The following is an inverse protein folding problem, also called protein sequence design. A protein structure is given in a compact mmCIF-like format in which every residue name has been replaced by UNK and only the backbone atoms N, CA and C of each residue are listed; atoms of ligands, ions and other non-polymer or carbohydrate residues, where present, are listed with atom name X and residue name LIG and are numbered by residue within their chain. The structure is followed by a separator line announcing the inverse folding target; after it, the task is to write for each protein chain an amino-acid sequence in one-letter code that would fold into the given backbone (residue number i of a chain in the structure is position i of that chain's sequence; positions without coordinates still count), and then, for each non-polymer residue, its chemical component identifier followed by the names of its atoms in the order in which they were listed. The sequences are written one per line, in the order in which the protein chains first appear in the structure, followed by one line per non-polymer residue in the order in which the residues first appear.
data_IF_822413919617
#
_entry.id   IF_822413919617
#
_cell.length_a   1.000
_cell.length_b   1.000
_cell.length_c   1.000
_cell.angle_alpha   90.00
_cell.angle_beta   90.00
_cell.angle_gamma   90.00
#
_symmetry.space_group_name_H-M   'P 1'
#
loop_
_entity.id
_entity.type
_entity.pdbx_description
1 polymer ?
#
# COMPACT_ATOMS: atom_id res chain seq x y z
N UNK A 1 -13.25 9.35 4.22
CA UNK A 1 -12.70 8.51 3.01
C UNK A 1 -12.74 7.03 3.49
N UNK A 2 -13.55 6.02 2.58
CA UNK A 2 -13.74 4.71 2.57
C UNK A 2 -12.35 4.19 2.23
N UNK A 3 -11.84 3.05 3.29
CA UNK A 3 -10.46 1.90 2.79
C UNK A 3 -10.80 0.90 2.42
N UNK A 4 -10.63 0.93 1.15
CA UNK A 4 -10.94 -0.21 0.06
C UNK A 4 -9.61 -1.65 -0.20
N UNK A 5 -9.73 -2.77 0.20
CA UNK A 5 -8.85 -3.86 -0.29
C UNK A 5 -9.13 -4.60 -1.39
N UNK A 6 -8.32 -5.18 -1.84
CA UNK A 6 -8.61 -5.48 -3.25
C UNK A 6 -8.10 -6.94 -2.38
N UNK A 7 -8.69 -8.67 -3.24
CA UNK A 7 -8.47 -9.64 -2.95
C UNK A 7 -6.80 -9.77 -2.86
N UNK A 8 -5.95 -8.93 -3.50
CA UNK A 8 -4.42 -9.18 -3.27
C UNK A 8 -4.33 -8.44 -2.13
N UNK A 9 -4.72 -7.22 -2.02
CA UNK A 9 -4.41 -6.63 -0.86
C UNK A 9 -4.45 -7.33 0.35
N UNK A 10 -5.66 -7.76 0.75
CA UNK A 10 -6.47 -8.35 1.81
C UNK A 10 -5.05 -9.76 2.31
N UNK A 11 -5.06 -10.12 1.05
CA UNK A 11 -4.30 -11.05 1.31
C UNK A 11 -2.89 -11.15 1.71
N UNK A 12 -2.20 -9.79 1.31
CA UNK A 12 -0.97 -9.47 1.90
C UNK A 12 -1.00 -9.44 3.27
N UNK A 13 -1.97 -8.73 3.51
CA UNK A 13 -1.99 -8.12 4.74
C UNK A 13 -2.44 -9.08 5.79
N UNK A 14 -3.16 -10.10 5.25
CA UNK A 14 -3.43 -11.62 6.62
C UNK A 14 -1.87 -12.07 6.30
N UNK A 15 -1.10 -11.91 5.66
CA UNK A 15 -0.06 -12.35 5.50
C UNK A 15 1.15 -12.14 6.14
N UNK A 16 1.16 -10.47 6.39
CA UNK A 16 2.23 -9.82 7.20
C UNK A 16 1.35 -10.41 8.53
N UNK A 17 0.27 -10.41 9.00
CA UNK A 17 0.20 -10.76 10.39
C UNK A 17 0.92 -11.90 10.42
N UNK A 18 0.51 -12.96 9.99
CA UNK A 18 1.29 -14.89 10.29
C UNK A 18 2.77 -14.09 10.44
N UNK A 19 3.13 -13.41 9.51
CA UNK A 19 5.02 -14.14 9.27
C UNK A 19 6.04 -12.81 9.34
N UNK A 20 5.06 -11.73 9.63
CA UNK A 20 5.83 -10.35 9.36
C UNK A 20 5.40 -9.33 10.44
N UNK A 21 4.84 -10.16 11.24
CA UNK A 21 4.19 -8.74 12.58
C UNK A 21 4.54 -7.44 12.56
N UNK A 22 6.05 -7.40 12.61
CA UNK A 22 6.93 -6.07 12.90
C UNK A 22 6.50 -5.60 11.73
N UNK A 23 6.38 -5.72 10.79
CA UNK A 23 6.15 -5.29 9.35
C UNK A 23 4.82 -4.67 9.12
N UNK A 24 3.59 -5.50 9.71
CA UNK A 24 2.46 -5.17 9.87
C UNK A 24 1.65 -3.51 10.40
N UNK A 25 2.58 -3.66 11.38
CA UNK A 25 2.76 -2.40 12.38
C UNK A 25 3.06 -1.02 11.69
N UNK A 26 3.82 -1.13 10.74
CA UNK A 26 4.75 -0.25 9.86
C UNK A 26 3.56 0.22 9.11
N UNK A 27 3.02 -0.76 8.54
CA UNK A 27 1.80 -1.01 6.97
C UNK A 27 0.65 -0.15 7.68
N UNK A 28 0.35 -0.55 9.00
CA UNK A 28 -0.87 0.30 9.84
C UNK A 28 -0.76 1.76 9.57
N UNK A 29 0.85 2.08 10.18
CA UNK A 29 1.17 3.39 10.23
C UNK A 29 0.95 4.10 8.89
N UNK A 30 1.27 3.62 8.15
CA UNK A 30 1.25 4.12 6.47
C UNK A 30 -0.05 4.07 6.17
N UNK A 31 -1.22 3.35 6.42
CA UNK A 31 -2.04 3.48 6.16
C UNK A 31 -2.70 4.61 6.93
N UNK A 32 -2.35 4.90 8.64
CA UNK A 32 -3.34 5.82 8.98
C UNK A 32 -2.56 7.27 8.31
N UNK A 33 -1.10 7.27 8.10
CA UNK A 33 -0.84 9.04 7.67
C UNK A 33 -1.27 8.64 5.75
N UNK A 34 -1.91 7.89 4.95
CA UNK A 34 -2.42 7.70 4.16
C UNK A 34 -3.59 8.40 4.13
N UNK A 35 -4.01 8.23 5.43
CA UNK A 35 -5.51 8.50 5.28
C UNK A 35 -5.31 10.38 5.67
N UNK A 36 -4.53 10.60 6.82
CA UNK A 36 -4.28 12.18 6.42
C UNK A 36 -4.27 12.66 5.51
N UNK A 37 -2.99 12.57 4.80
CA UNK A 37 -2.14 13.02 3.79
C UNK A 37 -1.74 12.10 2.26
N UNK A 38 -2.72 11.70 1.60
CA UNK A 38 -2.72 10.77 0.45
C UNK A 38 -1.54 11.19 -0.30
N UNK A 39 -0.97 12.04 -0.65
CA UNK A 39 0.10 12.42 -1.67
C UNK A 39 1.41 12.68 -0.62
N UNK A 40 1.36 13.04 0.82
CA UNK A 40 2.77 13.30 1.20
C UNK A 40 3.23 12.69 2.54
N UNK A 41 4.06 12.83 2.98
CA UNK A 41 4.28 11.79 4.45
C UNK A 41 5.25 11.26 4.21
N UNK A 42 4.99 9.96 5.26
CA UNK A 42 6.07 8.68 5.63
C UNK A 42 5.81 7.81 4.41
N UNK A 43 7.13 7.21 4.59
CA UNK A 43 7.40 6.34 3.66
C UNK A 43 7.39 6.35 2.42
N UNK A 44 7.89 7.91 1.97
CA UNK A 44 8.43 8.37 0.74
C UNK A 44 7.62 8.08 -0.61
N UNK A 45 6.25 8.29 -0.30
CA UNK A 45 4.99 8.52 -1.41
C UNK A 45 5.23 9.04 -2.59
N UNK A 46 5.42 8.07 -3.79
CA UNK A 46 5.44 8.87 -5.06
C UNK A 46 4.63 8.04 -6.50
N UNK A 47 4.29 8.65 -7.09
CA UNK A 47 3.46 8.09 -8.10
C UNK A 47 3.88 7.16 -8.87
N UNK A 48 3.37 6.02 -9.88
CA UNK A 48 3.48 5.49 -10.76
C UNK A 48 3.35 5.53 -12.32
N UNK A 49 3.98 4.86 -12.65
CA UNK A 49 3.96 5.61 -14.26
C UNK A 49 3.46 4.42 -14.94
N UNK A 50 3.51 4.47 -16.01
CA UNK A 50 2.78 3.62 -17.27
C UNK A 50 1.36 3.42 -16.94
N UNK A 51 1.13 2.18 -17.30
CA UNK A 51 -0.29 1.67 -16.75
C UNK A 51 -0.60 1.59 -15.34
N UNK A 52 0.26 1.89 -14.18
CA UNK A 52 -0.33 2.37 -12.99
C UNK A 52 -0.13 3.86 -12.95
N UNK A 53 -0.02 4.79 -13.83
CA UNK A 53 -0.13 5.74 -13.50
C UNK A 53 -1.13 6.64 -12.95
N UNK A 54 -2.37 6.41 -12.29
CA UNK A 54 -3.44 6.63 -10.84
C UNK A 54 -2.95 5.95 -9.92
N UNK A 55 -1.54 5.12 -9.54
CA UNK A 55 -1.72 4.52 -8.38
C UNK A 55 -0.57 5.46 -7.89
N UNK A 56 -0.39 4.99 -6.46
CA UNK A 56 0.79 5.48 -5.24
C UNK A 56 1.60 4.40 -4.79
N UNK A 57 2.63 4.76 -4.60
CA UNK A 57 3.08 3.92 -3.50
C UNK A 57 4.08 4.52 -2.23
N UNK A 58 3.98 3.48 -1.42
CA UNK A 58 5.16 3.64 -0.06
C UNK A 58 5.76 2.98 0.48
N UNK A 59 6.92 3.44 0.70
CA UNK A 59 7.73 2.05 1.24
C UNK A 59 7.63 1.42 2.49
N UNK A 60 6.94 0.19 2.72
CA UNK A 60 7.40 -0.86 3.84
C UNK A 60 8.40 -0.77 4.47
N UNK A 61 9.48 -1.30 3.73
CA UNK A 61 10.67 -1.60 3.79
C UNK A 61 11.58 -1.39 2.54
N UNK A 62 12.90 -2.07 2.39
CA UNK A 62 13.67 -1.94 1.37
C UNK A 62 12.85 -3.06 0.17
N UNK A 63 11.82 -4.13 0.76
CA UNK A 63 11.60 -4.78 -0.47
C UNK A 63 10.32 -4.84 -0.66
N UNK A 64 9.51 -4.09 0.72
CA UNK A 64 7.94 -4.16 -0.02
C UNK A 64 7.58 -2.80 -0.04
N UNK A 65 6.80 -2.66 -0.82
CA UNK A 65 5.57 -1.48 -1.03
C UNK A 65 4.39 -1.70 -0.80
N UNK A 66 3.26 -0.59 -0.01
CA UNK A 66 2.71 -0.40 -0.05
C UNK A 66 1.63 0.32 -1.10
N UNK A 67 1.41 0.04 -2.41
CA UNK A 67 0.96 0.60 -3.44
C UNK A 67 -0.77 0.84 -3.48
N UNK A 68 -1.41 1.62 -3.66
CA UNK A 68 -3.18 2.35 -3.32
C UNK A 68 -3.01 3.32 -4.51
N UNK A 69 -4.41 3.66 -4.23
CA UNK A 69 -5.15 4.72 -5.59
C UNK A 69 -6.02 5.57 -4.74
N UNK A 70 -5.83 6.60 -4.81
CA UNK A 70 -6.91 7.85 -4.45
C UNK A 70 -8.41 7.50 -5.51
N UNK A 71 -9.46 7.69 -5.23
CA UNK A 71 -10.57 8.42 -5.64
C UNK A 71 -11.21 9.72 -5.15
N UNK A 72 -12.45 9.58 -5.32
CA UNK A 72 -13.22 10.98 -4.50
C UNK A 72 -13.98 10.23 -3.47
N UNK A 73 -14.03 9.24 -3.48
CA UNK A 73 -15.01 8.13 -2.01
C UNK A 73 -13.79 7.71 -1.19
N UNK A 74 -12.34 6.87 -1.91
CA UNK A 74 -12.26 6.11 -1.23
C UNK A 74 -10.39 5.75 -1.52
N UNK A 75 -10.05 5.35 -0.62
CA UNK A 75 -8.57 4.90 -0.81
C UNK A 75 -8.71 3.71 -0.98
N UNK A 76 -7.96 3.24 -1.82
CA UNK A 76 -8.03 1.49 -2.23
C UNK A 76 -6.56 1.00 -2.79
N UNK A 77 -6.26 0.14 -1.66
CA UNK A 77 -5.16 -0.68 -1.35
C UNK A 77 -4.99 -1.96 -2.51
N UNK A 78 -3.72 -1.43 -3.33
CA UNK A 78 -3.61 -2.41 -4.53
C UNK A 78 -3.12 -3.97 -3.94
N UNK A 79 -1.72 -3.24 -3.65
CA UNK A 79 -1.04 -4.94 -2.65
C UNK A 79 -0.40 -3.97 -1.77
N UNK A 80 0.01 -4.94 -0.63
CA UNK A 80 1.73 -4.99 0.40
C UNK A 80 2.67 -5.39 0.04
N UNK A 81 2.70 -6.50 -0.42
CA UNK A 81 3.45 -6.89 -0.57
C UNK A 81 4.34 -7.28 -1.84
N UNK A 82 5.54 -7.57 -1.97
CA UNK A 82 6.78 -7.33 -3.61
C UNK A 82 6.04 -8.40 -3.60
N UNK A 83 5.56 -8.71 -5.41
CA UNK A 83 5.39 -10.11 -5.91
C UNK A 83 6.25 -10.02 -6.98
N UNK A 84 6.41 -11.32 -7.00
CA UNK A 84 7.78 -11.44 -8.35
C UNK A 84 6.89 -11.76 -9.78
N UNK A 85 7.41 -11.02 -10.41
CA UNK A 85 6.57 -11.15 -11.81
C UNK A 85 7.55 -11.89 -12.28
N UNK A 86 6.29 -13.15 -13.20
CA UNK A 86 6.98 -13.85 -14.05
C UNK A 86 6.96 -13.40 -15.06
N UNK A 87 7.86 -12.76 -16.17
CA UNK A 87 7.87 -12.62 -17.47
C UNK A 87 8.07 -13.33 -18.29
#
# INVERSE_FOLDING_TARGET
MKLAFTKESWADYLWFQEYEPKLLKRINELIKDIQRNPFTGIGKPEPLKANLSSYWSRRINSEHRLVYKVTDSEIIFASFKFHYSKH
#
